data_IF_166517723038
#
_entry.id   IF_166517723038
#
_cell.length_a   1.000
_cell.length_b   1.000
_cell.length_c   1.000
_cell.angle_alpha   90.00
_cell.angle_beta   90.00
_cell.angle_gamma   90.00
#
_symmetry.space_group_name_H-M   'P 1'
#
loop_
_entity.id
_entity.type
_entity.pdbx_description
1 polymer ?
#
# COMPACT_ATOMS: atom_id res chain seq x y z
N UNK A 1 -4.76 0.21 -12.03
CA UNK A 1 -4.11 1.69 -11.87
C UNK A 1 -3.35 1.31 -10.26
N UNK A 2 -3.33 0.93 -9.41
CA UNK A 2 -2.21 0.11 -8.61
C UNK A 2 -0.97 0.31 -8.98
N UNK A 3 -0.89 -0.55 -9.80
CA UNK A 3 0.30 -0.86 -10.18
C UNK A 3 1.19 -0.03 -11.41
N UNK A 4 0.61 1.03 -11.41
CA UNK A 4 1.08 2.18 -11.89
C UNK A 4 1.37 3.08 -11.22
N UNK A 5 0.64 3.39 -9.77
CA UNK A 5 1.20 4.68 -8.82
C UNK A 5 2.61 3.91 -8.44
N UNK A 6 2.96 2.29 -8.20
CA UNK A 6 3.79 1.76 -7.83
C UNK A 6 4.96 2.20 -8.66
N UNK A 7 4.80 2.60 -9.60
CA UNK A 7 6.22 2.65 -10.97
C UNK A 7 6.81 4.45 -10.64
N UNK A 8 5.62 5.03 -10.52
CA UNK A 8 6.03 6.61 -10.38
C UNK A 8 6.06 7.10 -9.18
N UNK A 9 5.96 6.81 -7.80
CA UNK A 9 6.00 7.20 -6.76
C UNK A 9 7.12 6.78 -6.13
N UNK A 10 7.96 7.66 -5.44
CA UNK A 10 9.00 7.44 -4.56
C UNK A 10 8.08 6.88 -3.05
N UNK A 11 6.82 7.56 -2.69
CA UNK A 11 6.49 7.23 -1.41
C UNK A 11 5.05 7.06 -1.78
N UNK A 12 4.79 6.13 -0.70
CA UNK A 12 3.26 5.69 -1.10
C UNK A 12 2.09 5.91 0.32
N UNK A 13 1.30 6.41 0.26
CA UNK A 13 0.48 6.12 2.00
C UNK A 13 -0.94 5.36 1.79
N UNK A 14 -1.51 4.45 2.51
CA UNK A 14 -2.25 3.76 3.08
C UNK A 14 -3.46 4.44 3.69
N UNK A 15 -4.37 4.41 3.17
CA UNK A 15 -5.76 5.22 4.08
C UNK A 15 -6.81 4.17 4.12
N UNK A 16 -7.32 3.79 4.81
CA UNK A 16 -8.42 3.06 5.01
C UNK A 16 -9.91 3.45 5.61
N UNK A 17 -10.57 3.74 5.44
CA UNK A 17 -11.70 4.32 6.27
C UNK A 17 -11.45 5.94 7.01
N UNK A 18 -10.92 6.62 6.00
CA UNK A 18 -10.31 8.16 6.12
C UNK A 18 -9.05 7.66 7.15
N UNK A 19 -8.79 6.77 8.01
CA UNK A 19 -7.31 6.61 8.76
C UNK A 19 -6.00 6.28 7.62
N UNK A 20 -5.33 7.24 8.75
CA UNK A 20 -4.12 6.78 7.80
C UNK A 20 -3.35 5.36 8.38
N UNK A 21 -3.41 4.12 7.37
CA UNK A 21 -3.17 2.56 7.99
C UNK A 21 -1.19 2.60 7.85
N UNK A 22 -0.72 2.96 6.87
CA UNK A 22 0.81 3.18 6.54
C UNK A 22 0.96 4.00 5.70
N UNK A 23 2.74 4.74 5.90
CA UNK A 23 3.06 5.34 4.85
C UNK A 23 4.48 4.80 4.90
N UNK A 24 5.13 4.79 3.41
CA UNK A 24 6.74 5.11 3.65
C UNK A 24 6.96 4.99 1.70
N UNK A 25 8.26 4.34 1.55
CA UNK A 25 8.74 4.22 0.08
C UNK A 25 7.42 3.07 -0.48
N UNK A 26 7.69 3.70 -1.62
CA UNK A 26 6.48 2.90 -2.35
C UNK A 26 6.78 1.39 -2.84
N UNK A 27 8.12 0.96 -2.85
CA UNK A 27 8.61 -0.63 -2.56
C UNK A 27 8.10 -1.11 -1.97
N UNK A 28 8.78 -0.29 -1.15
CA UNK A 28 8.06 -1.14 0.59
C UNK A 28 6.47 -1.60 0.54
N UNK A 29 6.03 -0.66 0.53
CA UNK A 29 4.57 -0.65 0.80
C UNK A 29 3.67 -1.89 -0.28
N UNK A 30 4.45 -1.59 -1.48
CA UNK A 30 4.11 -3.58 -2.53
C UNK A 30 4.95 -4.53 -2.66
N UNK A 31 6.18 -3.93 -2.02
CA UNK A 31 6.89 -5.72 -1.92
C UNK A 31 6.44 -6.11 -0.47
N UNK A 32 6.83 -5.54 0.45
CA UNK A 32 7.40 -5.90 2.03
C UNK A 32 6.37 -5.23 2.92
N UNK A 33 4.85 -4.55 2.82
CA UNK A 33 4.31 -4.34 4.08
C UNK A 33 4.47 -4.56 4.95
N UNK A 34 4.44 -3.41 6.39
CA UNK A 34 4.76 -3.74 7.72
C UNK A 34 3.20 -4.08 8.26
N UNK A 35 2.44 -3.79 8.17
CA UNK A 35 1.00 -4.15 7.90
C UNK A 35 0.26 -4.61 7.65
N UNK A 36 -0.47 -5.71 8.31
CA UNK A 36 -1.28 -6.99 7.68
C UNK A 36 -2.58 -6.37 7.20
N UNK A 37 -3.17 -5.26 6.68
CA UNK A 37 -4.14 -4.69 6.52
C UNK A 37 -3.78 -4.24 5.10
N UNK A 38 -2.29 -3.61 5.00
CA UNK A 38 -1.77 -3.21 3.47
C UNK A 38 -1.39 -4.10 3.14
N UNK A 39 -1.15 -5.52 3.44
CA UNK A 39 -0.74 -6.57 3.04
C UNK A 39 -2.04 -6.86 1.97
N UNK A 40 -3.14 -7.36 3.17
CA UNK A 40 -4.41 -8.05 2.02
C UNK A 40 -4.77 -7.19 1.07
N UNK A 41 -4.89 -5.78 1.03
CA UNK A 41 -5.42 -5.17 -0.05
C UNK A 41 -4.45 -4.87 -0.94
N UNK A 42 -3.22 -4.66 -1.04
CA UNK A 42 -2.40 -5.09 -2.32
C UNK A 42 -2.39 -6.43 -2.74
N UNK A 43 -2.30 -7.30 -1.85
CA UNK A 43 -2.55 -8.87 -2.81
C UNK A 43 -4.30 -9.16 -2.81
N UNK A 44 -5.25 -8.58 -3.17
CA UNK A 44 -6.30 -8.75 -3.28
C UNK A 44 -7.34 -9.59 -2.14
N UNK A 45 -6.93 -10.01 -0.85
CA UNK A 45 -7.37 -10.87 -0.16
C UNK A 45 -8.92 -9.80 0.52
N UNK A 46 -8.65 -8.54 0.36
CA UNK A 46 -10.17 -8.07 0.87
C UNK A 46 -11.09 -8.39 -0.58
N UNK A 47 -12.08 -9.31 0.02
CA UNK A 47 -12.86 -9.69 -0.82
C UNK A 47 -13.83 -8.47 -1.98
#
# INVERSE_FOLDING_TARGET
NMQQAARVSDRTAFFFEGRLIESGPTDQLYTRPQIQKTQDYITGRFG
#
